data_IF_315286092309
#
_entry.id   IF_315286092309
#
_cell.length_a   1.000
_cell.length_b   1.000
_cell.length_c   1.000
_cell.angle_alpha   90.00
_cell.angle_beta   90.00
_cell.angle_gamma   90.00
#
_symmetry.space_group_name_H-M   'P 1'
#
loop_
_entity.id
_entity.type
_entity.pdbx_description
1 polymer ?
#
# COMPACT_ATOMS: atom_id res chain seq x y z
N UNK A 1 10.29 5.91 5.30
CA UNK A 1 9.66 6.44 4.61
C UNK A 1 10.15 7.39 3.52
N UNK A 2 11.46 7.89 4.37
CA UNK A 2 11.97 9.13 3.53
C UNK A 2 12.23 8.67 2.56
N UNK A 3 12.76 7.68 1.78
CA UNK A 3 12.50 7.62 0.43
C UNK A 3 12.33 7.38 -0.83
N UNK A 4 10.27 7.89 -0.19
CA UNK A 4 9.53 7.73 -0.95
C UNK A 4 9.58 9.00 -1.82
N UNK A 5 8.44 9.15 -2.92
CA UNK A 5 8.42 10.73 -3.63
C UNK A 5 7.42 11.25 -2.86
N UNK A 6 7.46 12.39 -2.39
CA UNK A 6 6.22 12.86 -1.35
C UNK A 6 4.96 13.30 -1.67
N UNK A 7 4.74 12.68 -3.06
CA UNK A 7 3.05 12.97 -3.78
C UNK A 7 2.79 11.54 -3.35
N UNK A 8 3.31 10.19 -3.45
CA UNK A 8 3.04 9.31 -2.95
C UNK A 8 3.11 8.93 -1.63
N UNK A 9 3.92 9.76 -0.65
CA UNK A 9 3.51 9.72 1.11
C UNK A 9 2.52 10.26 1.70
N UNK A 10 2.23 11.73 0.90
CA UNK A 10 0.71 12.34 1.05
C UNK A 10 -0.37 11.19 0.58
N UNK A 11 -0.40 10.68 -0.36
CA UNK A 11 -1.44 9.40 -0.94
C UNK A 11 -1.44 8.79 0.42
N UNK A 12 -0.86 8.12 0.85
CA UNK A 12 -0.63 7.21 1.79
C UNK A 12 -0.81 7.49 3.76
N UNK A 13 -1.89 6.52 4.47
CA UNK A 13 -2.00 7.02 5.44
C UNK A 13 -0.84 6.51 6.04
N UNK A 14 -0.63 7.36 7.36
CA UNK A 14 0.53 6.92 8.19
C UNK A 14 0.64 5.74 7.94
N UNK A 15 2.40 5.33 7.89
CA UNK A 15 2.79 3.97 7.64
C UNK A 15 3.81 3.68 8.52
N UNK A 16 4.23 2.73 9.28
CA UNK A 16 5.33 2.69 9.92
C UNK A 16 6.96 1.94 8.74
N UNK A 17 7.89 2.03 9.53
CA UNK A 17 9.48 2.03 8.59
C UNK A 17 9.14 0.69 9.06
N UNK A 18 9.63 -0.20 7.68
CA UNK A 18 9.82 -1.39 7.87
C UNK A 18 10.68 -2.43 9.00
N UNK A 19 10.13 -2.94 10.01
CA UNK A 19 10.47 -3.65 11.19
C UNK A 19 10.00 -3.05 12.89
N UNK A 20 9.61 -1.44 12.28
CA UNK A 20 9.52 -0.94 13.79
C UNK A 20 7.88 -1.15 14.01
N UNK A 21 7.35 -1.34 15.08
CA UNK A 21 6.21 -0.91 16.12
C UNK A 21 5.14 -0.47 14.87
N UNK A 22 4.41 -1.05 15.57
CA UNK A 22 2.38 -0.39 14.98
C UNK A 22 1.60 -1.07 15.40
N UNK A 23 0.37 -0.58 15.44
CA UNK A 23 -1.14 -0.69 15.81
C UNK A 23 -1.38 -2.12 14.82
N UNK A 24 -0.91 -3.34 15.41
CA UNK A 24 -1.68 -5.02 14.09
C UNK A 24 -2.77 -5.68 14.40
N UNK A 25 -3.89 -5.06 15.41
CA UNK A 25 -5.16 -5.35 15.89
C UNK A 25 -6.17 -3.72 16.32
N UNK A 26 -7.25 -3.86 16.19
CA UNK A 26 -8.14 -2.90 16.68
C UNK A 26 -7.85 -2.79 18.38
N UNK A 27 -7.11 -3.47 19.28
CA UNK A 27 -6.97 -3.33 20.70
C UNK A 27 -5.37 -2.46 21.00
N UNK A 28 -5.98 -1.09 21.06
CA UNK A 28 -4.94 -0.10 20.65
C UNK A 28 -4.24 0.10 22.36
N UNK A 29 -2.98 0.12 22.64
CA UNK A 29 -2.57 0.33 23.73
C UNK A 29 -1.81 1.22 23.69
N UNK A 30 -1.25 1.89 22.61
CA UNK A 30 -0.58 3.13 22.08
C UNK A 30 -0.70 3.97 21.07
N UNK A 31 -2.09 4.83 20.93
CA UNK A 31 -2.37 5.64 19.85
C UNK A 31 -1.44 6.13 19.28
N UNK A 32 -0.52 6.42 19.34
CA UNK A 32 0.97 7.24 18.48
C UNK A 32 0.78 6.38 17.41
N UNK A 33 1.61 5.01 17.48
CA UNK A 33 1.08 3.89 16.51
C UNK A 33 0.60 4.28 15.56
N UNK A 34 0.79 4.13 14.14
CA UNK A 34 0.50 4.02 12.83
C UNK A 34 -0.69 2.41 12.91
N UNK A 35 -0.95 2.31 12.02
CA UNK A 35 -1.85 0.97 12.19
C UNK A 35 -1.55 0.36 10.68
N UNK A 36 -0.50 1.00 10.26
CA UNK A 36 0.38 0.48 8.88
C UNK A 36 1.67 0.27 8.80
N UNK A 37 2.43 -0.78 8.48
CA UNK A 37 3.44 -0.97 8.49
C UNK A 37 4.45 -1.11 7.10
N UNK A 38 5.38 -0.96 6.53
CA UNK A 38 5.85 -1.10 5.42
C UNK A 38 6.72 -2.19 5.35
N UNK A 39 6.28 -2.86 4.04
CA UNK A 39 7.02 -4.21 3.93
C UNK A 39 8.04 -3.76 2.81
N UNK A 40 7.33 -3.27 1.46
CA UNK A 40 8.13 -2.92 0.36
C UNK A 40 7.87 -1.65 -0.75
N UNK A 41 8.70 -1.06 -1.12
CA UNK A 41 8.32 -0.28 -2.22
C UNK A 41 8.95 -0.30 -3.12
N UNK A 42 9.23 0.10 -4.07
CA UNK A 42 9.77 0.14 -5.73
C UNK A 42 8.87 0.86 -7.04
N UNK A 43 9.75 1.18 -7.76
CA UNK A 43 9.36 1.38 -9.07
C UNK A 43 9.54 1.30 -10.45
N UNK A 44 8.55 1.34 -11.41
CA UNK A 44 9.09 1.23 -12.91
C UNK A 44 8.64 2.47 -13.60
N UNK A 45 9.98 2.98 -13.95
CA UNK A 45 9.53 4.44 -14.38
C UNK A 45 8.98 5.00 -13.09
N UNK A 46 7.82 5.75 -13.87
CA UNK A 46 7.05 6.78 -12.96
C UNK A 46 5.62 6.10 -12.26
N UNK A 47 6.09 4.65 -12.23
CA UNK A 47 4.92 4.16 -11.89
C UNK A 47 5.42 3.38 -10.86
N UNK A 48 5.10 3.88 -9.39
CA UNK A 48 5.38 3.46 -8.10
C UNK A 48 4.43 1.85 -7.45
N UNK A 49 5.03 1.27 -6.44
CA UNK A 49 4.09 0.20 -5.93
C UNK A 49 4.89 0.82 -4.24
N UNK A 50 3.89 0.44 -2.97
CA UNK A 50 4.00 0.30 -1.97
C UNK A 50 3.07 -0.74 -1.57
N UNK A 51 3.81 -2.13 -1.21
CA UNK A 51 3.19 -2.82 0.17
C UNK A 51 3.50 -2.35 1.72
N UNK A 52 2.38 -2.80 2.44
CA UNK A 52 2.54 -2.61 3.74
C UNK A 52 1.47 -3.62 4.08
N UNK A 53 1.30 -4.44 5.94
CA UNK A 53 0.69 -4.70 6.60
C UNK A 53 -0.77 -3.56 7.09
N UNK A 54 -1.82 -4.16 6.76
CA UNK A 54 -2.39 -3.35 7.69
C UNK A 54 -3.17 -4.32 8.92
N UNK A 55 -3.30 -3.24 9.82
CA UNK A 55 -3.77 -3.79 10.76
C UNK A 55 -5.46 -3.23 11.75
N UNK A 56 -5.78 -3.38 12.37
CA UNK A 56 -7.23 -3.17 13.01
C UNK A 56 -8.03 -4.42 13.03
N UNK A 57 -9.97 -3.94 13.03
CA UNK A 57 -10.30 -5.31 13.22
C UNK A 57 -9.99 -6.36 12.17
N UNK A 58 -9.16 -6.59 11.29
CA UNK A 58 -8.54 -7.91 10.07
C UNK A 58 -7.03 -6.71 9.89
N UNK A 59 -6.31 -8.18 10.14
CA UNK A 59 -4.91 -8.31 9.91
C UNK A 59 -4.89 -8.60 8.25
N UNK A 60 -3.98 -7.70 7.42
CA UNK A 60 -4.13 -8.10 6.01
C UNK A 60 -2.99 -7.41 5.08
N UNK A 61 -2.47 -8.15 3.48
CA UNK A 61 -1.62 -7.11 3.42
C UNK A 61 -2.34 -5.99 2.57
N UNK A 62 -1.32 -4.98 1.78
CA UNK A 62 -2.26 -4.31 0.84
C UNK A 62 -0.93 -3.99 0.06
N UNK A 63 -1.29 -3.56 -1.03
CA UNK A 63 -0.76 -3.29 -2.27
C UNK A 63 -1.04 -1.81 -3.21
N UNK A 64 -0.73 -0.63 -2.62
CA UNK A 64 -0.73 0.37 -3.13
C UNK A 64 0.12 0.94 -5.03
N UNK A 65 -0.65 0.64 -6.05
CA UNK A 65 0.20 1.15 -6.77
C UNK A 65 -0.31 2.31 -7.82
N UNK A 66 0.52 3.66 -8.04
CA UNK A 66 -0.24 4.75 -8.49
C UNK A 66 1.21 5.24 -9.27
N UNK A 67 0.78 6.09 -10.49
CA UNK A 67 1.61 6.89 -11.06
C UNK A 67 2.02 7.86 -10.15
N UNK A 68 3.56 8.73 -10.45
CA UNK A 68 3.62 9.09 -9.66
C UNK A 68 4.39 10.47 -10.84
N UNK A 69 4.07 11.83 -10.81
CA UNK A 69 5.03 12.45 -11.79
C UNK A 69 5.22 13.58 -10.65
N UNK A 70 6.40 14.43 -10.50
CA UNK A 70 7.04 15.73 -9.98
C UNK A 70 5.79 16.96 -10.15
N UNK A 71 5.53 17.43 -9.47
CA UNK A 71 4.84 18.26 -9.14
C UNK A 71 3.06 18.33 -9.70
N UNK A 72 2.53 16.94 -9.91
CA UNK A 72 1.69 16.23 -10.61
C UNK A 72 0.78 15.91 -9.35
N UNK A 73 -0.20 15.47 -9.25
CA UNK A 73 -1.16 14.63 -8.38
C UNK A 73 -0.81 13.26 -9.22
N UNK A 74 -0.16 12.25 -7.97
CA UNK A 74 -0.34 11.06 -8.21
C UNK A 74 -1.57 10.42 -8.74
N UNK A 75 -1.59 9.57 -9.81
CA UNK A 75 -2.74 8.79 -9.85
C UNK A 75 -2.86 7.62 -9.52
N UNK A 76 -3.67 6.91 -8.91
CA UNK A 76 -3.82 5.62 -8.61
C UNK A 76 -4.31 4.77 -9.29
N UNK A 77 -3.37 3.54 -9.43
CA UNK A 77 -3.64 2.59 -10.62
C UNK A 77 -4.55 1.33 -10.00
N UNK A 78 -3.52 1.05 -9.12
CA UNK A 78 -4.47 0.14 -8.18
C UNK A 78 -4.19 0.10 -6.69
N UNK A 79 -5.42 -0.22 -5.64
CA UNK A 79 -5.47 -0.11 -4.53
C UNK A 79 -5.98 -1.72 -4.02
N UNK A 80 -5.65 -2.43 -3.22
CA UNK A 80 -6.20 -4.10 -3.07
C UNK A 80 -5.46 -4.65 -1.77
N UNK A 81 -6.35 -4.91 -1.13
CA UNK A 81 -5.91 -5.79 0.16
C UNK A 81 -6.28 -7.01 0.26
N UNK A 82 -5.49 -8.23 0.26
CA UNK A 82 -5.29 -9.41 0.36
C UNK A 82 -4.92 -10.03 1.52
N UNK A 83 -5.56 -11.40 1.99
CA UNK A 83 -4.86 -11.94 3.02
C UNK A 83 -3.85 -13.59 2.48
N UNK A 84 -3.76 -13.39 1.00
CA UNK A 84 -2.66 -14.42 0.29
C UNK A 84 -1.50 -13.70 -0.17
N UNK A 85 -0.67 -15.01 -0.93
CA UNK A 85 0.41 -13.94 -1.42
C UNK A 85 0.25 -13.27 -2.90
N UNK A 86 -0.76 -12.68 -3.55
CA UNK A 86 -0.73 -12.14 -4.47
C UNK A 86 -0.45 -10.82 -4.75
N UNK A 87 0.03 -10.12 -3.51
CA UNK A 87 0.64 -8.39 -3.57
C UNK A 87 1.75 -8.65 -5.40
N UNK A 88 2.37 -9.64 -5.53
CA UNK A 88 3.19 -9.91 -6.68
C UNK A 88 2.50 -9.65 -7.94
N UNK A 89 1.44 -10.63 -7.94
CA UNK A 89 0.49 -10.74 -9.16
C UNK A 89 -0.38 -9.23 -9.51
N UNK A 90 -1.00 -8.80 -7.83
CA UNK A 90 -1.60 -7.36 -7.82
C UNK A 90 -0.85 -6.01 -8.79
N UNK A 91 0.56 -5.98 -8.51
CA UNK A 91 1.60 -5.49 -8.81
C UNK A 91 2.01 -5.30 -10.44
N UNK A 92 2.44 -6.54 -10.56
CA UNK A 92 2.37 -6.82 -12.26
C UNK A 92 1.20 -6.53 -13.16
N UNK A 93 0.42 -6.95 -12.49
CA UNK A 93 -0.84 -6.77 -13.28
C UNK A 93 -1.09 -5.33 -13.61
N UNK A 94 -0.99 -4.57 -12.00
CA UNK A 94 -1.22 -3.52 -12.35
C UNK A 94 0.05 -2.39 -13.32
N UNK A 95 0.96 -2.48 -13.10
CA UNK A 95 2.30 -2.55 -14.55
C UNK A 95 2.24 -3.00 -15.71
N UNK A 96 1.05 -4.41 -15.81
CA UNK A 96 0.67 -4.36 -17.06
C UNK A 96 -0.80 -3.47 -17.61
N UNK A 97 -1.19 -2.93 -16.94
CA UNK A 97 -2.51 -2.28 -17.50
C UNK A 97 -3.38 -2.91 -17.44
N UNK A 98 -3.62 -4.34 -16.44
CA UNK A 98 -4.49 -5.56 -16.49
C UNK A 98 -5.55 -5.67 -15.09
N UNK A 99 -4.66 -5.13 -13.93
CA UNK A 99 -5.59 -4.77 -12.69
C UNK A 99 -5.64 -3.04 -13.24
N UNK A 100 -7.38 -2.96 -12.28
CA UNK A 100 -8.23 -3.81 -12.57
C UNK A 100 -8.73 -4.58 -13.47
N UNK A 101 -9.51 -5.83 -13.93
CA UNK A 101 -9.68 -6.54 -11.88
C UNK A 101 -8.81 -7.21 -11.34
N UNK A 102 -9.15 -7.18 -10.10
CA UNK A 102 -8.06 -7.81 -8.86
C UNK A 102 -8.31 -9.08 -8.77
N UNK A 103 -6.86 -9.80 -8.60
CA UNK A 103 -7.23 -11.20 -8.86
C UNK A 103 -7.58 -11.83 -7.66
N UNK A 104 -8.37 -13.34 -8.15
CA UNK A 104 -8.80 -14.04 -7.10
C UNK A 104 -8.14 -13.90 -5.38
N UNK A 105 -8.85 -14.02 -4.50
CA UNK A 105 -8.10 -13.63 -3.20
C UNK A 105 -7.46 -12.30 -2.46
N UNK A 106 -8.34 -11.58 -3.62
CA UNK A 106 -7.86 -9.77 -3.77
C UNK A 106 -9.22 -8.92 -3.78
N UNK A 107 -9.24 -7.81 -3.10
CA UNK A 107 -10.12 -7.22 -2.92
C UNK A 107 -10.05 -5.55 -3.07
N UNK A 108 -10.63 -4.52 -3.80
CA UNK A 108 -10.36 -2.88 -3.82
C UNK A 108 -10.49 -2.68 -2.07
N UNK A 109 -9.59 -1.86 -1.83
CA UNK A 109 -9.47 -1.01 -0.71
C UNK A 109 -10.18 0.57 -1.55
N UNK A 110 -11.59 1.06 -0.98
CA UNK A 110 -12.04 1.97 -1.25
C UNK A 110 -11.56 3.27 -1.13
N UNK A 111 -10.77 3.17 0.27
CA UNK A 111 -10.25 4.52 0.73
C UNK A 111 -8.55 4.13 1.51
N UNK A 112 -7.98 4.88 1.36
CA UNK A 112 -6.65 5.14 2.06
C UNK A 112 -6.72 5.20 3.79
#
# INVERSE_FOLDING_TARGET
>A
MSQLPPELVRLLPPVADVGAPFNATDSVSDPTLPFRRLIRAGNRDADWFVWYEHGGIGYFWQAVVARVVPGSDPKVLANAGTISDTLCRLTDGAFAGVVPPYPPGSWAASDF
#
